data_IF_501189810659
#
_entry.id   IF_501189810659
#
_cell.length_a   1.000
_cell.length_b   1.000
_cell.length_c   1.000
_cell.angle_alpha   90.00
_cell.angle_beta   90.00
_cell.angle_gamma   90.00
#
_symmetry.space_group_name_H-M   'P 1'
#
loop_
_entity.id
_entity.type
_entity.pdbx_description
1 polymer ?
#
# COMPACT_ATOMS: atom_id res chain seq x y z
N UNK A 1 -62.47 -18.64 -19.49
CA UNK A 1 -61.86 -18.47 -18.35
C UNK A 1 -60.78 -19.43 -17.69
N UNK A 2 -59.59 -19.46 -17.49
CA UNK A 2 -58.59 -20.12 -17.07
C UNK A 2 -57.46 -19.77 -16.11
N UNK A 3 -57.49 -19.35 -15.12
CA UNK A 3 -56.82 -18.72 -14.35
C UNK A 3 -55.35 -19.09 -13.91
N UNK A 4 -54.40 -18.91 -14.26
CA UNK A 4 -52.64 -19.10 -14.32
C UNK A 4 -52.45 -18.60 -12.67
N UNK A 5 -52.05 -19.60 -11.73
CA UNK A 5 -51.23 -19.69 -10.29
C UNK A 5 -50.29 -19.28 -11.00
N UNK A 6 -49.76 -18.22 -10.32
CA UNK A 6 -48.50 -17.83 -9.97
C UNK A 6 -48.24 -18.37 -8.96
N UNK A 7 -46.68 -18.86 -9.06
CA UNK A 7 -46.13 -19.61 -8.04
C UNK A 7 -45.08 -18.06 -7.65
N UNK A 8 -44.89 -17.28 -6.78
CA UNK A 8 -44.44 -16.57 -6.12
C UNK A 8 -43.10 -17.77 -5.39
N UNK A 9 -41.90 -17.21 -6.18
CA UNK A 9 -40.95 -18.84 -5.54
C UNK A 9 -40.35 -17.29 -4.97
N UNK A 10 -40.04 -17.15 -4.01
CA UNK A 10 -39.21 -16.30 -2.74
C UNK A 10 -37.94 -16.86 -3.34
N UNK A 11 -36.97 -16.18 -3.65
CA UNK A 11 -35.44 -16.14 -3.48
C UNK A 11 -35.20 -15.49 -2.32
N UNK A 12 -34.82 -16.65 -1.28
CA UNK A 12 -34.16 -15.99 0.23
C UNK A 12 -32.36 -15.79 -0.35
N UNK A 13 -32.05 -14.82 -0.35
CA UNK A 13 -30.66 -14.37 -0.39
C UNK A 13 -29.96 -14.43 1.16
N UNK A 14 -29.68 -15.38 1.36
CA UNK A 14 -29.02 -15.31 2.68
C UNK A 14 -27.62 -14.68 2.85
N UNK A 15 -27.61 -13.09 3.55
CA UNK A 15 -26.41 -12.45 3.60
C UNK A 15 -25.61 -13.10 5.01
N UNK A 16 -24.91 -13.67 4.79
CA UNK A 16 -23.61 -14.46 5.47
C UNK A 16 -22.87 -13.37 6.25
N UNK A 17 -22.80 -13.20 7.11
CA UNK A 17 -22.26 -11.66 7.87
C UNK A 17 -20.28 -12.51 7.46
N UNK A 18 -19.80 -11.68 6.52
CA UNK A 18 -18.55 -12.14 6.67
C UNK A 18 -17.59 -11.46 7.61
N UNK A 19 -17.09 -12.74 9.15
CA UNK A 19 -16.68 -12.27 9.98
C UNK A 19 -15.00 -11.71 9.75
N UNK A 20 -14.99 -10.89 9.42
CA UNK A 20 -13.67 -9.89 9.67
C UNK A 20 -12.45 -10.29 11.13
N UNK A 21 -12.09 -11.28 10.83
CA UNK A 21 -10.84 -11.58 12.43
C UNK A 21 -10.29 -10.42 11.93
N UNK A 22 -10.02 -9.30 12.70
CA UNK A 22 -8.75 -8.93 13.49
C UNK A 22 -7.47 -9.98 14.15
N UNK A 23 -6.61 -10.27 13.24
CA UNK A 23 -5.75 -10.93 13.86
C UNK A 23 -5.11 -10.46 14.75
N UNK A 24 -4.95 -11.29 15.91
CA UNK A 24 -4.12 -10.60 17.07
C UNK A 24 -2.41 -10.33 16.80
N UNK A 25 -2.42 -8.82 16.54
CA UNK A 25 -1.50 -8.45 16.30
C UNK A 25 -0.47 -8.65 17.81
N UNK A 26 0.76 -9.69 17.34
CA UNK A 26 2.11 -9.94 18.38
C UNK A 26 2.75 -8.90 19.33
N UNK A 27 2.60 -8.21 19.73
CA UNK A 27 3.27 -7.03 20.32
C UNK A 27 4.56 -7.84 21.04
N UNK A 28 5.43 -7.68 20.77
CA UNK A 28 7.02 -8.23 21.52
C UNK A 28 6.83 -8.18 23.15
N UNK A 29 6.38 -7.44 23.48
CA UNK A 29 6.21 -7.10 25.20
C UNK A 29 7.75 -6.50 25.03
N UNK A 30 7.89 -7.28 26.64
CA UNK A 30 9.19 -6.05 27.32
C UNK A 30 10.73 -6.90 26.39
N UNK A 31 10.30 -7.43 25.50
CA UNK A 31 11.48 -8.29 24.58
C UNK A 31 12.13 -7.50 23.34
N UNK A 32 12.33 -6.33 23.21
CA UNK A 32 12.67 -5.18 22.33
C UNK A 32 13.51 -6.15 21.17
N UNK A 33 14.15 -6.68 21.72
CA UNK A 33 15.25 -7.31 20.37
C UNK A 33 14.58 -8.44 19.80
N UNK A 34 13.86 -8.63 20.11
CA UNK A 34 13.43 -10.03 19.71
C UNK A 34 11.53 -9.67 18.23
N UNK A 35 11.82 -10.00 17.31
CA UNK A 35 10.69 -9.93 16.16
C UNK A 35 9.60 -10.99 16.66
N UNK A 36 8.44 -10.27 16.46
CA UNK A 36 7.20 -10.83 16.39
C UNK A 36 7.24 -12.61 15.55
N UNK A 37 7.07 -13.42 16.17
CA UNK A 37 6.84 -14.76 14.74
C UNK A 37 5.68 -14.94 13.71
N UNK A 38 4.56 -13.54 14.15
CA UNK A 38 3.36 -13.37 12.91
C UNK A 38 3.99 -11.64 12.59
N UNK A 39 5.19 -11.49 12.85
CA UNK A 39 4.87 -9.81 12.02
C UNK A 39 5.24 -10.15 10.56
N UNK A 40 4.45 -9.47 9.88
CA UNK A 40 4.52 -9.29 8.24
C UNK A 40 5.63 -9.40 7.75
N UNK A 41 5.89 -9.71 7.17
CA UNK A 41 7.39 -9.36 5.98
C UNK A 41 7.03 -9.27 4.50
N UNK A 42 7.65 -7.93 4.61
CA UNK A 42 7.49 -7.28 2.77
C UNK A 42 8.61 -8.22 2.18
N UNK A 43 7.82 -9.34 1.47
CA UNK A 43 8.85 -9.88 0.23
C UNK A 43 8.94 -9.28 -0.66
N UNK A 44 8.37 -8.63 -1.32
CA UNK A 44 8.54 -7.67 -2.86
C UNK A 44 7.92 -6.10 -2.45
N UNK A 45 8.97 -5.55 -3.12
CA UNK A 45 8.39 -3.89 -3.35
C UNK A 45 7.94 -3.45 -4.94
N UNK A 46 7.20 -3.58 -5.63
CA UNK A 46 7.12 -3.69 -6.94
C UNK A 46 7.52 -2.06 -7.04
N UNK A 47 8.43 -1.72 -7.81
CA UNK A 47 8.25 -0.38 -8.21
C UNK A 47 8.00 -0.01 -10.01
N UNK A 48 6.85 0.22 -9.96
CA UNK A 48 6.02 0.42 -11.35
C UNK A 48 6.71 1.82 -11.70
N UNK A 49 6.18 1.97 -13.09
CA UNK A 49 6.41 3.48 -13.79
C UNK A 49 5.89 4.55 -13.17
N UNK A 50 4.93 4.31 -12.30
CA UNK A 50 3.93 5.47 -11.39
C UNK A 50 5.05 5.90 -10.38
N UNK A 51 5.72 4.92 -9.82
CA UNK A 51 6.64 5.24 -8.88
C UNK A 51 7.67 5.69 -8.89
N UNK A 52 8.41 5.36 -10.21
CA UNK A 52 9.41 6.18 -10.87
C UNK A 52 9.31 7.56 -11.35
N UNK A 53 8.05 7.93 -11.96
CA UNK A 53 7.41 9.04 -12.27
C UNK A 53 7.51 10.21 -10.80
N UNK A 54 6.88 9.46 -9.68
CA UNK A 54 7.18 10.33 -8.46
C UNK A 54 8.34 10.65 -7.96
N UNK A 55 9.13 9.29 -7.85
CA UNK A 55 10.93 9.35 -7.45
C UNK A 55 11.60 10.05 -8.06
N UNK A 56 11.42 10.36 -9.41
CA UNK A 56 11.79 11.53 -10.21
C UNK A 56 11.59 12.98 -10.58
N UNK A 57 10.25 12.98 -9.83
CA UNK A 57 9.74 14.13 -9.54
C UNK A 57 10.64 15.59 -10.02
N UNK A 58 10.34 16.31 -10.53
CA UNK A 58 11.32 17.52 -10.30
C UNK A 58 12.65 17.85 -11.17
N UNK A 59 12.91 16.01 -11.19
CA UNK A 59 14.98 15.52 -12.22
C UNK A 59 14.70 16.09 -13.37
N UNK A 60 15.47 16.90 -14.17
CA UNK A 60 15.36 16.91 -15.74
C UNK A 60 16.59 16.13 -16.04
N UNK A 61 16.01 15.24 -17.66
CA UNK A 61 16.88 14.31 -17.84
C UNK A 61 18.24 14.64 -18.57
N UNK A 62 18.90 14.10 -18.39
CA UNK A 62 19.50 12.22 -18.39
C UNK A 62 19.51 12.48 -16.58
N UNK A 63 18.80 11.06 -16.08
CA UNK A 63 19.17 10.98 -14.62
C UNK A 63 20.56 10.56 -14.68
N UNK A 64 21.28 11.24 -13.62
CA UNK A 64 22.48 10.91 -13.64
C UNK A 64 22.46 9.53 -12.93
N UNK A 65 23.62 8.50 -13.48
CA UNK A 65 24.03 7.41 -12.88
C UNK A 65 23.75 7.73 -11.13
N UNK A 66 23.93 8.12 -10.27
CA UNK A 66 24.02 8.26 -8.89
C UNK A 66 22.67 8.00 -8.40
N UNK A 67 21.53 8.36 -9.11
CA UNK A 67 19.93 7.95 -8.82
C UNK A 67 19.95 6.67 -8.99
N UNK A 68 20.35 5.59 -9.58
CA UNK A 68 20.25 4.38 -9.54
C UNK A 68 20.16 3.13 -8.29
N UNK A 69 20.56 4.20 -6.86
CA UNK A 69 20.02 3.59 -5.98
C UNK A 69 18.23 3.62 -5.87
N UNK A 70 17.48 3.96 -6.88
CA UNK A 70 16.55 3.79 -6.81
C UNK A 70 15.87 2.75 -7.52
N UNK A 71 16.36 1.89 -8.28
CA UNK A 71 16.62 0.26 -8.51
C UNK A 71 16.62 -0.27 -7.23
N UNK A 72 17.48 -0.40 -6.45
CA UNK A 72 17.61 -1.03 -5.26
C UNK A 72 17.25 -0.51 -4.01
N UNK A 73 16.47 0.77 -4.40
CA UNK A 73 15.55 1.44 -2.55
C UNK A 73 14.53 0.44 -2.21
N UNK A 74 14.29 -0.11 -1.16
CA UNK A 74 12.95 -0.90 -0.60
C UNK A 74 11.95 0.03 -0.31
N UNK A 75 11.27 -0.39 0.94
CA UNK A 75 9.81 0.42 1.22
C UNK A 75 10.38 1.02 2.59
N UNK A 76 11.68 1.42 2.60
CA UNK A 76 11.74 2.74 3.58
C UNK A 76 11.78 4.08 3.07
N UNK A 77 11.32 4.89 4.17
CA UNK A 77 10.83 6.34 4.30
C UNK A 77 12.00 6.86 3.62
N UNK A 78 11.92 8.00 2.66
CA UNK A 78 12.92 8.81 1.94
C UNK A 78 11.68 9.88 2.34
N UNK A 79 12.91 11.49 2.59
CA UNK A 79 12.08 12.64 2.13
C UNK A 79 12.27 13.23 0.69
N UNK A 80 13.49 12.26 -0.33
CA UNK A 80 13.49 13.08 -0.87
C UNK A 80 11.86 12.86 -2.66
N UNK A 81 11.15 11.38 -2.24
CA UNK A 81 10.45 10.62 -2.88
C UNK A 81 8.78 11.27 -2.80
N UNK A 82 8.47 12.43 -1.60
CA UNK A 82 7.80 12.95 -1.01
C UNK A 82 7.08 14.22 -1.79
N UNK A 83 6.03 14.63 -1.53
CA UNK A 83 5.52 15.95 -1.75
C UNK A 83 5.37 16.65 -0.08
N UNK A 84 5.28 17.90 -0.14
CA UNK A 84 4.92 18.62 1.09
C UNK A 84 6.15 18.89 2.34
N UNK A 85 7.44 19.07 1.82
CA UNK A 85 8.88 19.31 2.72
C UNK A 85 8.16 21.01 2.38
N UNK A 86 8.96 21.66 3.31
CA UNK A 86 8.84 23.01 3.01
C UNK A 86 10.46 23.66 3.35
N UNK A 87 10.29 24.90 2.78
CA UNK A 87 11.64 25.56 2.92
C UNK A 87 12.55 24.67 2.56
N UNK A 88 14.21 24.55 2.83
CA UNK A 88 15.52 24.27 2.38
C UNK A 88 15.63 23.06 2.12
N UNK A 89 14.75 22.22 2.40
CA UNK A 89 14.39 20.73 2.20
C UNK A 89 13.75 20.42 0.86
N UNK A 90 12.82 21.69 0.37
CA UNK A 90 11.86 21.23 -0.49
C UNK A 90 12.65 21.91 -1.98
N UNK A 91 13.88 20.71 -2.33
CA UNK A 91 15.00 20.77 -2.70
C UNK A 91 14.09 20.16 -4.76
N UNK A 92 12.76 20.14 -5.02
CA UNK A 92 12.45 19.44 -5.87
C UNK A 92 10.98 20.71 -6.08
N UNK A 93 10.74 21.46 -5.29
CA UNK A 93 9.16 22.75 -5.23
C UNK A 93 8.29 21.91 -5.79
N UNK A 94 7.72 20.71 -4.30
CA UNK A 94 7.11 20.23 -4.40
C UNK A 94 6.22 19.48 -2.95
N UNK A 95 6.27 21.11 -2.35
CA UNK A 95 4.96 21.21 -1.30
C UNK A 95 3.81 20.98 -1.46
#
# INVERSE_FOLDING_TARGET
MRAVSKKLTIAVLVLLPTVLQAQELFIAGVHPGERPANAPVVTDYPKDAAWFERALHGITEPHPDSLRFLESQGAWFTPFDRPGMTGPYDIRDWH
#
